data_IF_111620224744
#
_entry.id   IF_111620224744
#
_cell.length_a   1.000
_cell.length_b   1.000
_cell.length_c   1.000
_cell.angle_alpha   90.00
_cell.angle_beta   90.00
_cell.angle_gamma   90.00
#
_symmetry.space_group_name_H-M   'P 1'
#
loop_
_entity.id
_entity.type
_entity.pdbx_description
1 polymer ?
#
# COMPACT_ATOMS: atom_id res chain seq x y z
N UNK A 1 -13.25 17.99 8.93
CA UNK A 1 -13.17 16.97 7.82
C UNK A 1 -12.92 15.64 7.82
N UNK A 2 -13.51 14.44 7.98
CA UNK A 2 -12.40 13.37 8.17
C UNK A 2 -11.32 13.17 7.36
N UNK A 3 -10.06 12.90 7.86
CA UNK A 3 -8.49 13.07 7.06
C UNK A 3 -8.10 11.41 6.26
N UNK A 4 -8.44 10.55 6.81
CA UNK A 4 -8.63 9.28 6.85
C UNK A 4 -9.40 8.47 7.02
N UNK A 5 -9.57 7.29 6.37
CA UNK A 5 -10.66 6.52 6.90
C UNK A 5 -9.83 4.92 6.41
N UNK A 6 -9.74 4.11 7.24
CA UNK A 6 -9.33 2.43 6.75
C UNK A 6 -10.51 2.02 7.09
N UNK A 7 -10.90 0.87 6.61
CA UNK A 7 -11.90 -0.04 6.81
C UNK A 7 -11.19 -1.69 6.94
N UNK A 8 -11.11 -2.46 8.54
CA UNK A 8 -10.78 -3.28 8.60
C UNK A 8 -11.31 -4.45 8.73
N UNK A 9 -11.56 -5.71 8.22
CA UNK A 9 -12.42 -6.61 8.26
C UNK A 9 -11.47 -8.15 8.87
N UNK A 10 -12.04 -8.50 9.92
CA UNK A 10 -10.83 -9.55 10.45
C UNK A 10 -9.66 -9.09 11.04
N UNK A 11 -9.37 -10.19 11.84
CA UNK A 11 -7.91 -10.59 12.28
C UNK A 11 -7.51 -9.59 13.62
N UNK A 12 -7.03 -10.25 14.81
CA UNK A 12 -7.13 -9.32 16.17
C UNK A 12 -5.20 -9.50 16.23
N UNK A 13 -4.52 -10.00 15.20
CA UNK A 13 -3.06 -9.55 15.16
C UNK A 13 -2.71 -8.35 14.76
N UNK A 14 -3.28 -6.86 14.45
CA UNK A 14 -3.16 -6.03 14.69
C UNK A 14 -3.16 -5.14 16.14
N UNK A 15 -2.59 -5.40 17.07
CA UNK A 15 -2.72 -4.71 18.22
C UNK A 15 -1.40 -3.35 18.27
N UNK A 16 -0.45 -3.46 17.27
CA UNK A 16 0.66 -3.13 16.74
C UNK A 16 0.16 -1.71 16.03
N UNK A 17 -0.05 -2.26 14.52
CA UNK A 17 -0.85 -1.13 13.60
C UNK A 17 -2.02 -0.14 13.95
N UNK A 18 -3.03 -0.89 14.30
CA UNK A 18 -4.16 -0.27 15.31
C UNK A 18 -3.68 0.28 16.68
N UNK A 19 -2.39 -0.16 17.02
CA UNK A 19 -1.67 1.03 18.28
C UNK A 19 -1.18 2.28 17.68
N UNK A 20 -0.17 1.69 16.45
CA UNK A 20 0.31 3.09 15.75
C UNK A 20 -0.94 4.17 14.91
N UNK A 21 -1.63 3.16 14.35
CA UNK A 21 -2.95 4.05 14.31
C UNK A 21 -3.83 4.76 14.54
N UNK A 22 -3.68 4.35 16.18
CA UNK A 22 -4.46 4.86 17.30
C UNK A 22 -3.86 6.18 18.23
N UNK A 23 -2.46 5.58 18.30
CA UNK A 23 -1.34 6.24 19.12
C UNK A 23 -1.05 7.94 18.46
N UNK A 24 -0.88 7.72 17.16
CA UNK A 24 -1.28 8.55 16.08
C UNK A 24 -2.68 8.99 15.75
N UNK A 25 -3.41 8.72 15.99
CA UNK A 25 -4.92 8.45 15.34
C UNK A 25 -5.80 9.62 15.80
N UNK A 26 -5.19 9.81 17.29
CA UNK A 26 -5.81 11.12 17.79
C UNK A 26 -5.38 12.20 17.21
N UNK A 27 -4.88 12.36 16.40
CA UNK A 27 -4.10 13.24 15.47
C UNK A 27 -4.72 13.57 14.25
N UNK A 28 -5.44 12.34 13.66
CA UNK A 28 -5.90 11.82 12.26
C UNK A 28 -7.14 12.04 12.60
N UNK A 29 -8.25 11.97 13.29
CA UNK A 29 -9.62 11.99 13.58
C UNK A 29 -9.98 13.01 14.47
N UNK A 30 -10.62 13.82 13.98
CA UNK A 30 -11.89 14.27 14.73
C UNK A 30 -12.87 14.38 13.50
N UNK A 31 -14.58 14.97 13.84
CA UNK A 31 -15.08 14.62 14.85
C UNK A 31 -15.76 13.14 15.50
N UNK A 32 -16.34 13.36 16.20
CA UNK A 32 -16.89 11.76 16.93
C UNK A 32 -17.44 10.91 15.96
N UNK A 33 -16.56 9.87 15.29
CA UNK A 33 -17.09 8.08 15.45
C UNK A 33 -16.18 7.36 14.74
N UNK A 34 -15.49 6.47 15.17
CA UNK A 34 -14.95 5.66 14.63
C UNK A 34 -13.96 5.33 13.56
N UNK A 35 -13.19 4.75 13.73
CA UNK A 35 -11.73 3.66 13.77
C UNK A 35 -12.54 2.85 13.83
N UNK A 36 -13.46 2.49 12.85
CA UNK A 36 -14.70 1.25 12.87
C UNK A 36 -13.96 -0.50 12.54
N UNK A 37 -13.67 -1.05 13.38
CA UNK A 37 -13.07 -2.34 12.78
C UNK A 37 -14.85 -2.90 13.12
N UNK A 38 -15.39 -3.02 11.62
CA UNK A 38 -16.87 -3.74 11.71
C UNK A 38 -16.97 -5.34 11.31
N UNK A 39 -16.74 -6.14 12.62
CA UNK A 39 -16.61 -7.40 12.49
C UNK A 39 -18.22 -8.11 12.32
N UNK A 40 -18.29 -8.61 11.03
CA UNK A 40 -19.46 -9.83 10.87
C UNK A 40 -20.77 -8.94 10.26
N UNK A 41 -21.10 -9.61 9.07
CA UNK A 41 -22.86 -9.30 8.97
C UNK A 41 -22.94 -8.74 7.87
N UNK A 42 -22.26 -8.24 7.21
CA UNK A 42 -22.80 -7.71 6.14
C UNK A 42 -23.38 -8.26 4.49
N UNK A 43 -24.18 -7.96 4.21
CA UNK A 43 -24.97 -8.56 2.81
C UNK A 43 -23.42 -7.52 1.94
N UNK A 44 -22.96 -7.86 0.86
CA UNK A 44 -22.05 -7.52 0.08
C UNK A 44 -22.36 -6.48 -0.27
N UNK A 45 -23.63 -6.12 -1.29
CA UNK A 45 -23.78 -4.61 -1.76
C UNK A 45 -23.94 -3.43 -0.79
N UNK A 46 -24.40 -4.03 0.50
CA UNK A 46 -24.73 -2.97 1.16
C UNK A 46 -23.05 -2.54 2.15
N UNK A 47 -21.79 -3.46 2.49
CA UNK A 47 -20.38 -3.06 2.53
C UNK A 47 -20.13 -2.20 1.56
N UNK A 48 -20.27 -2.39 -0.03
CA UNK A 48 -19.37 -1.62 -0.71
C UNK A 48 -19.55 -0.36 -0.89
N UNK A 49 -21.17 -0.31 -1.11
CA UNK A 49 -22.10 1.02 -0.92
C UNK A 49 -21.60 2.18 -0.27
N UNK A 50 -21.55 1.39 1.57
CA UNK A 50 -21.42 2.02 2.82
C UNK A 50 -19.76 2.72 2.60
N UNK A 51 -19.00 1.53 2.11
CA UNK A 51 -17.18 1.89 1.57
C UNK A 51 -16.88 3.39 0.67
N UNK A 52 -17.74 3.01 -0.31
CA UNK A 52 -17.94 4.59 -1.20
C UNK A 52 -18.84 5.67 -0.61
N UNK A 53 -19.78 5.47 -0.22
CA UNK A 53 -20.76 6.37 0.74
C UNK A 53 -19.32 7.72 1.73
N UNK A 54 -18.75 6.30 2.70
CA UNK A 54 -17.98 6.98 3.55
C UNK A 54 -17.00 7.71 3.17
N UNK A 55 -16.15 7.55 1.79
CA UNK A 55 -14.97 7.89 1.80
C UNK A 55 -14.00 7.21 2.22
N UNK A 56 -14.20 5.39 2.29
CA UNK A 56 -13.08 4.82 2.73
C UNK A 56 -11.75 4.87 1.87
N UNK A 57 -10.87 5.40 2.10
CA UNK A 57 -9.22 5.57 1.71
C UNK A 57 -8.56 3.79 1.44
N UNK A 58 -9.00 2.92 2.28
CA UNK A 58 -8.04 1.51 2.30
C UNK A 58 -9.45 0.78 2.84
N UNK A 59 -9.60 -0.61 2.29
CA UNK A 59 -10.27 -1.40 2.13
C UNK A 59 -9.30 -2.99 2.30
N UNK A 60 -8.83 -2.94 3.91
CA UNK A 60 -8.71 -4.58 3.96
C UNK A 60 -9.04 -5.97 4.95
N UNK A 61 -9.21 -6.99 4.17
CA UNK A 61 -10.00 -8.00 5.00
C UNK A 61 -9.05 -9.44 4.98
N UNK A 62 -9.36 -9.82 6.24
CA UNK A 62 -8.80 -11.22 5.90
C UNK A 62 -9.50 -11.86 5.25
N UNK A 63 -8.99 -13.36 4.88
CA UNK A 63 -9.38 -14.54 4.07
C UNK A 63 -10.85 -15.11 4.61
N UNK A 64 -12.05 -15.24 4.00
CA UNK A 64 -12.19 -15.39 2.76
C UNK A 64 -12.51 -14.07 1.95
N UNK A 65 -12.33 -12.80 2.58
CA UNK A 65 -12.84 -11.56 2.15
C UNK A 65 -12.45 -11.14 0.63
N UNK A 66 -11.87 -12.12 -0.20
CA UNK A 66 -11.46 -11.92 -1.92
C UNK A 66 -12.41 -11.14 -2.84
N UNK A 67 -13.74 -11.71 -2.58
CA UNK A 67 -14.29 -11.34 -3.52
C UNK A 67 -15.03 -9.92 -3.30
N UNK A 68 -15.15 -9.48 -2.03
CA UNK A 68 -15.21 -8.14 -1.58
C UNK A 68 -14.54 -7.30 -1.96
N UNK A 69 -12.79 -7.68 -1.43
CA UNK A 69 -11.60 -7.19 -2.06
C UNK A 69 -11.69 -6.49 -3.64
N UNK A 70 -12.20 -7.42 -4.47
CA UNK A 70 -12.10 -7.08 -5.45
C UNK A 70 -13.11 -6.21 -6.13
N UNK A 71 -14.57 -6.50 -5.67
CA UNK A 71 -15.34 -5.41 -5.62
C UNK A 71 -15.40 -3.99 -5.02
N UNK A 72 -14.43 -4.04 -4.16
CA UNK A 72 -14.03 -2.97 -3.75
C UNK A 72 -12.83 -2.17 -4.66
N UNK A 73 -12.10 -2.75 -5.04
CA UNK A 73 -11.61 -2.23 -6.30
C UNK A 73 -11.99 -2.23 -6.87
N UNK A 74 -12.68 -2.26 -8.08
CA UNK A 74 -13.45 -2.29 -9.09
C UNK A 74 -14.45 -0.74 -8.74
N UNK A 75 -14.40 -0.24 -7.40
CA UNK A 75 -14.86 1.03 -7.33
C UNK A 75 -13.88 2.27 -7.36
N UNK A 76 -12.70 1.66 -7.44
CA UNK A 76 -11.52 2.95 -7.15
C UNK A 76 -11.41 2.87 -5.17
N UNK A 77 -11.52 1.84 -4.58
CA UNK A 77 -11.30 2.09 -3.60
C UNK A 77 -9.97 0.89 -3.17
N UNK A 78 -8.98 1.64 -2.54
CA UNK A 78 -7.95 0.64 -2.39
C UNK A 78 -7.88 -0.76 -1.51
N UNK A 79 -7.60 -1.88 -1.94
CA UNK A 79 -8.08 -2.61 -1.51
C UNK A 79 -7.34 -4.14 -1.43
N UNK A 80 -6.98 -4.89 -0.43
CA UNK A 80 -6.57 -5.93 -0.09
C UNK A 80 -6.81 -7.30 0.57
N UNK A 81 -5.93 -8.38 0.58
CA UNK A 81 -6.30 -9.59 1.83
C UNK A 81 -5.25 -9.66 2.31
N UNK A 82 -5.07 -9.35 3.37
CA UNK A 82 -4.45 -9.00 4.59
C UNK A 82 -3.86 -10.42 5.53
N UNK A 83 -2.54 -10.55 5.38
CA UNK A 83 -2.08 -11.79 6.02
C UNK A 83 -0.86 -11.40 7.16
N UNK A 84 -1.49 -11.83 8.19
CA UNK A 84 -0.59 -11.84 9.56
C UNK A 84 0.78 -12.85 10.15
N UNK A 85 1.81 -12.65 10.13
CA UNK A 85 2.64 -13.63 10.24
C UNK A 85 2.50 -13.94 12.14
N UNK A 86 2.81 -15.02 12.60
CA UNK A 86 3.09 -15.78 13.80
C UNK A 86 3.78 -14.68 14.34
N UNK A 87 4.56 -14.30 14.68
CA UNK A 87 5.59 -13.18 15.12
C UNK A 87 6.12 -12.05 14.67
N UNK A 88 4.99 -10.69 14.94
CA UNK A 88 5.38 -9.47 14.13
C UNK A 88 6.49 -8.95 14.72
N UNK A 89 7.20 -8.66 13.54
CA UNK A 89 8.50 -7.94 14.37
C UNK A 89 8.28 -5.88 13.84
N UNK A 90 8.01 -5.27 14.56
CA UNK A 90 7.56 -4.15 13.84
C UNK A 90 9.48 -3.24 15.08
N UNK A 91 9.34 -2.10 14.04
CA UNK A 91 10.74 -1.41 15.08
C UNK A 91 9.88 -0.90 16.72
N UNK A 92 9.14 -0.79 17.12
CA UNK A 92 8.50 -0.28 18.14
C UNK A 92 8.57 1.03 18.30
N UNK A 93 8.85 1.59 17.10
CA UNK A 93 9.13 2.83 16.77
C UNK A 93 7.25 3.84 16.66
N UNK A 94 7.82 5.07 16.98
CA UNK A 94 6.40 6.08 16.87
C UNK A 94 6.02 6.19 15.67
N UNK A 95 6.50 5.75 14.48
CA UNK A 95 6.41 5.97 13.31
C UNK A 95 6.00 4.83 12.15
N UNK A 96 4.51 5.19 11.66
CA UNK A 96 3.96 4.59 10.74
C UNK A 96 4.41 4.27 9.78
N UNK A 97 5.34 2.92 9.35
CA UNK A 97 6.00 2.62 8.29
C UNK A 97 5.24 1.87 7.04
N UNK A 98 4.72 2.57 5.73
CA UNK A 98 3.97 1.76 4.91
C UNK A 98 4.76 1.64 3.79
N UNK A 99 5.02 0.31 3.27
CA UNK A 99 5.73 -0.75 1.92
C UNK A 99 5.20 -0.37 0.92
N UNK A 100 5.22 -0.44 0.03
CA UNK A 100 4.24 -0.37 -1.54
C UNK A 100 5.16 -0.87 -2.81
N UNK A 101 4.64 -2.16 -3.54
CA UNK A 101 5.40 -2.67 -4.78
C UNK A 101 4.91 -1.57 -5.09
N UNK A 102 5.40 -1.79 -6.40
CA UNK A 102 5.32 -0.82 -7.72
C UNK A 102 4.77 -0.85 -8.91
N UNK A 103 4.71 -1.97 -9.60
CA UNK A 103 4.10 -2.75 -10.47
C UNK A 103 2.71 -3.22 -10.18
N UNK A 104 1.36 -3.23 -10.72
CA UNK A 104 -0.16 -3.80 -10.31
C UNK A 104 -0.38 -3.27 -8.74
N UNK A 105 0.40 -2.36 -7.95
CA UNK A 105 0.18 -1.87 -6.63
C UNK A 105 0.28 -0.29 -7.10
N UNK A 106 1.13 0.16 -7.05
CA UNK A 106 1.04 2.26 -7.22
C UNK A 106 0.86 2.14 -9.25
N UNK A 107 1.42 1.47 -9.85
CA UNK A 107 1.20 1.28 -10.99
C UNK A 107 0.52 0.75 -11.42
N UNK A 108 0.19 0.51 -12.88
CA UNK A 108 -0.57 -0.37 -13.98
C UNK A 108 0.65 -1.49 -13.83
N UNK A 109 -0.66 -3.17 -14.31
CA UNK A 109 0.27 -3.86 -14.88
C UNK A 109 1.06 -3.49 -16.15
N UNK A 110 0.75 -2.62 -16.55
CA UNK A 110 1.68 -2.20 -18.34
C UNK A 110 3.22 -2.83 -18.35
N UNK A 111 3.92 -2.85 -17.21
CA UNK A 111 5.41 -3.00 -17.78
C UNK A 111 5.25 -4.52 -17.08
N UNK A 112 4.71 -5.39 -16.41
CA UNK A 112 4.51 -6.33 -16.17
C UNK A 112 4.42 -7.57 -17.40
N UNK A 113 3.19 -6.68 -18.44
CA UNK A 113 2.73 -7.06 -19.16
C UNK A 113 3.92 -7.36 -20.78
N UNK A 114 5.00 -6.49 -20.06
CA UNK A 114 5.56 -6.83 -21.33
C UNK A 114 7.34 -6.91 -21.34
N UNK A 115 7.18 -7.15 -19.57
CA UNK A 115 8.42 -8.20 -19.55
C UNK A 115 7.96 -9.61 -19.42
N UNK A 116 6.57 -10.21 -19.11
CA UNK A 116 5.87 -11.57 -20.01
C UNK A 116 6.77 -11.68 -21.50
N UNK A 117 7.09 -10.82 -22.10
CA UNK A 117 7.92 -10.80 -23.43
C UNK A 117 9.48 -11.00 -23.25
N UNK A 118 9.80 -10.99 -21.92
CA UNK A 118 11.34 -10.89 -21.91
C UNK A 118 12.01 -9.90 -21.66
N UNK A 119 13.03 -10.15 -20.64
CA UNK A 119 13.81 -9.02 -19.70
C UNK A 119 14.25 -7.88 -20.81
N UNK A 120 14.41 -8.10 -22.32
CA UNK A 120 14.93 -7.08 -23.15
C UNK A 120 13.98 -6.34 -23.69
N UNK A 121 12.40 -7.08 -23.90
CA UNK A 121 11.65 -5.95 -24.63
C UNK A 121 11.20 -5.36 -23.28
N UNK A 122 10.89 -5.52 -21.52
CA UNK A 122 11.05 -5.00 -21.14
C UNK A 122 11.83 -3.27 -20.78
N UNK A 123 13.46 -3.71 -21.27
CA UNK A 123 14.50 -2.65 -20.82
C UNK A 123 14.26 -1.49 -21.90
N UNK A 124 13.56 -2.47 -23.48
CA UNK A 124 13.82 -1.00 -24.48
C UNK A 124 12.58 -0.30 -24.19
N UNK A 125 11.55 -1.05 -23.50
CA UNK A 125 10.13 -0.34 -23.59
C UNK A 125 10.53 1.02 -22.28
N UNK A 126 11.03 0.83 -21.16
CA UNK A 126 11.41 1.35 -20.14
C UNK A 126 12.35 2.50 -21.16
N UNK A 127 13.08 2.05 -21.56
CA UNK A 127 13.89 2.93 -22.35
C UNK A 127 13.59 4.45 -22.87
N UNK A 128 12.54 3.69 -23.96
CA UNK A 128 11.60 3.98 -25.16
C UNK A 128 10.63 5.34 -23.84
N UNK A 129 9.85 4.15 -22.64
CA UNK A 129 9.09 5.41 -21.90
C UNK A 129 9.67 6.03 -21.01
N UNK A 130 11.00 6.01 -20.74
CA UNK A 130 11.36 6.47 -19.46
C UNK A 130 10.54 7.88 -18.71
N UNK A 131 10.12 8.95 -19.88
CA UNK A 131 10.10 10.21 -19.36
C UNK A 131 7.93 10.37 -19.44
N UNK A 132 7.29 8.69 -20.20
CA UNK A 132 5.95 9.33 -20.12
C UNK A 132 5.74 8.24 -18.65
N UNK A 133 4.64 8.75 -18.03
CA UNK A 133 4.50 8.66 -16.94
C UNK A 133 3.65 6.90 -17.11
N UNK A 134 3.34 6.18 -16.12
CA UNK A 134 2.66 4.80 -16.08
C UNK A 134 1.15 5.15 -15.60
N UNK A 135 0.40 4.38 -16.23
CA UNK A 135 -1.01 4.22 -15.57
C UNK A 135 -1.15 3.96 -14.33
N UNK A 136 -2.25 4.71 -13.43
CA UNK A 136 -2.25 4.35 -12.04
C UNK A 136 -2.70 2.96 -11.68
N UNK A 137 -2.64 2.52 -10.54
CA UNK A 137 -2.36 1.83 -10.28
C UNK A 137 -3.59 1.82 -8.77
N UNK A 138 -4.05 0.38 -8.44
CA UNK A 138 -5.39 0.70 -7.28
C UNK A 138 -4.91 1.16 -5.97
N UNK A 139 -3.70 1.33 -5.60
CA UNK A 139 -3.12 1.93 -4.67
C UNK A 139 -2.43 3.43 -4.92
N UNK A 140 -2.88 3.99 -5.56
CA UNK A 140 -2.40 5.22 -6.18
C UNK A 140 -3.15 6.45 -5.50
N UNK A 141 -4.47 6.15 -5.28
CA UNK A 141 -5.32 6.93 -4.52
C UNK A 141 -4.93 7.13 -2.89
N UNK A 142 -4.53 5.95 -2.37
CA UNK A 142 -4.41 6.06 -0.98
C UNK A 142 -3.04 6.60 -0.96
N UNK A 143 -1.76 6.48 -1.46
CA UNK A 143 -0.48 7.14 -1.76
C UNK A 143 -1.12 8.74 -1.46
N UNK A 144 -1.89 9.08 -2.68
CA UNK A 144 -2.15 10.79 -2.49
C UNK A 144 -2.53 11.00 -1.07
N UNK A 145 -3.53 10.45 -0.66
CA UNK A 145 -4.31 10.53 0.73
C UNK A 145 -3.02 10.41 2.13
N UNK A 146 -2.14 9.35 1.73
CA UNK A 146 -1.26 9.59 3.24
C UNK A 146 0.18 10.89 2.42
N UNK A 147 0.12 11.31 1.62
CA UNK A 147 0.72 12.16 1.51
C UNK A 147 0.68 13.92 1.72
N UNK A 148 -1.03 13.98 1.27
CA UNK A 148 -1.95 14.73 1.78
C UNK A 148 -1.88 14.75 3.64
N UNK A 149 -1.96 13.43 4.21
CA UNK A 149 -2.14 13.25 5.90
C UNK A 149 -0.51 14.18 6.07
N UNK A 150 0.58 13.85 5.69
CA UNK A 150 1.97 13.88 6.47
C UNK A 150 2.74 15.23 5.66
N UNK A 151 1.56 15.90 4.64
CA UNK A 151 1.50 17.87 5.19
C UNK A 151 1.17 18.14 5.86
N UNK A 152 -0.25 17.83 6.39
CA UNK A 152 -1.23 18.67 7.11
C UNK A 152 -0.32 18.23 8.53
N UNK A 153 0.39 17.10 9.19
CA UNK A 153 0.97 16.57 10.19
C UNK A 153 1.92 17.49 10.22
N UNK A 154 3.10 17.49 9.19
CA UNK A 154 4.20 18.33 9.28
C UNK A 154 3.99 20.02 9.48
N UNK A 155 2.70 20.20 9.06
CA UNK A 155 2.08 21.88 9.23
C UNK A 155 1.95 21.91 11.02
N UNK A 156 1.44 21.06 11.52
CA UNK A 156 0.97 21.09 12.56
C UNK A 156 2.46 20.87 14.08
N UNK A 157 3.45 19.82 13.36
CA UNK A 157 4.34 19.90 14.26
C UNK A 157 5.50 19.86 13.04
N UNK A 158 6.04 21.24 12.60
CA UNK A 158 7.36 21.72 11.75
C UNK A 158 8.65 21.12 12.16
N UNK A 159 9.30 20.62 13.29
CA UNK A 159 9.81 20.61 14.37
C UNK A 159 10.28 18.97 14.77
N UNK A 160 8.95 18.55 14.27
CA UNK A 160 9.44 17.02 14.74
C UNK A 160 9.05 15.97 13.18
N UNK A 161 9.69 15.10 13.42
CA UNK A 161 9.95 13.86 12.44
C UNK A 161 8.29 13.58 11.95
N UNK A 162 7.94 13.42 10.51
CA UNK A 162 6.97 13.04 9.95
C UNK A 162 6.75 11.41 10.59
N UNK A 163 5.76 11.18 11.37
CA UNK A 163 5.32 9.88 12.20
C UNK A 163 4.63 9.12 10.58
N UNK A 164 4.87 9.02 10.05
CA UNK A 164 3.81 8.30 8.39
C UNK A 164 5.37 8.19 7.62
N UNK A 165 5.95 7.11 7.27
CA UNK A 165 7.21 7.12 6.24
C UNK A 165 6.86 6.06 5.13
N UNK A 166 6.82 6.03 3.96
CA UNK A 166 6.12 5.63 2.73
C UNK A 166 7.48 4.98 1.97
N UNK A 167 7.50 3.92 1.46
CA UNK A 167 8.28 2.97 0.73
C UNK A 167 7.50 2.88 -0.40
N UNK A 168 8.62 2.99 -1.53
CA UNK A 168 8.44 2.19 -2.76
C UNK A 168 9.73 1.21 -2.53
N UNK A 169 9.30 -0.62 -2.49
CA UNK A 169 10.02 -1.63 -2.63
C UNK A 169 9.54 -2.66 -3.92
N UNK A 170 10.29 -2.02 -4.89
CA UNK A 170 10.07 -2.72 -6.32
C UNK A 170 11.37 -3.86 -6.83
N UNK A 171 10.32 -4.62 -7.86
CA UNK A 171 11.42 -5.48 -8.10
C UNK A 171 12.08 -4.99 -9.59
N UNK A 172 11.96 -3.81 -9.92
CA UNK A 172 12.85 -3.34 -10.96
C UNK A 172 13.70 -2.75 -10.55
N UNK A 173 14.68 -2.63 -11.33
CA UNK A 173 16.22 -2.02 -11.36
C UNK A 173 16.46 -0.85 -11.63
N UNK A 174 17.13 -0.07 -10.03
CA UNK A 174 17.80 1.42 -10.37
C UNK A 174 17.83 1.95 -12.02
N UNK A 175 18.02 1.27 -13.28
CA UNK A 175 17.91 2.28 -14.44
C UNK A 175 16.88 2.51 -15.35
N UNK A 176 16.88 2.54 -15.91
CA UNK A 176 15.60 2.99 -16.84
C UNK A 176 13.93 2.68 -16.17
N UNK A 177 14.02 1.27 -15.34
CA UNK A 177 12.78 1.11 -15.15
C UNK A 177 12.30 1.96 -13.80
N UNK A 178 13.63 1.42 -13.08
CA UNK A 178 13.24 2.77 -11.99
C UNK A 178 13.10 4.38 -12.35
N UNK A 179 13.93 4.89 -13.24
CA UNK A 179 13.97 6.06 -13.32
C UNK A 179 12.60 6.65 -13.82
N UNK A 180 11.71 5.81 -14.77
CA UNK A 180 10.25 5.66 -15.04
C UNK A 180 9.32 5.79 -14.23
N UNK A 181 9.33 4.75 -12.52
CA UNK A 181 9.14 5.26 -11.83
C UNK A 181 8.84 5.94 -10.68
N UNK A 182 10.33 6.75 -10.65
CA UNK A 182 9.83 7.86 -10.17
C UNK A 182 10.01 8.96 -10.68
N UNK A 183 10.03 9.05 -12.26
CA UNK A 183 9.18 10.16 -13.07
C UNK A 183 7.57 10.19 -13.10
N UNK A 184 7.39 9.23 -12.85
CA UNK A 184 5.72 8.56 -12.92
C UNK A 184 5.15 9.38 -11.67
N UNK A 185 5.70 9.13 -10.38
CA UNK A 185 5.57 9.76 -8.99
C UNK A 185 5.47 11.14 -9.01
N UNK A 186 6.63 11.77 -9.31
CA UNK A 186 6.89 13.18 -9.64
C UNK A 186 5.72 14.08 -10.92
N UNK A 187 5.49 13.36 -11.87
CA UNK A 187 4.51 13.60 -12.59
C UNK A 187 2.72 13.66 -11.72
N UNK A 188 2.94 13.02 -10.83
CA UNK A 188 1.53 13.10 -10.21
C UNK A 188 1.17 13.96 -9.08
N UNK A 189 2.94 14.55 -8.60
CA UNK A 189 3.19 14.81 -7.66
C UNK A 189 3.32 14.42 -6.49
N UNK A 190 3.76 13.26 -6.48
CA UNK A 190 3.60 12.10 -5.39
C UNK A 190 4.91 12.00 -5.14
N UNK A 191 5.45 11.28 -3.77
CA UNK A 191 6.68 11.27 -3.54
C UNK A 191 6.67 10.23 -2.33
N UNK A 192 7.40 9.00 -2.64
CA UNK A 192 8.01 8.37 -1.59
C UNK A 192 9.23 8.69 -0.35
N UNK A 193 9.16 8.56 0.95
CA UNK A 193 10.28 8.76 1.29
C UNK A 193 11.64 8.18 1.55
N UNK A 194 11.33 6.63 0.44
CA UNK A 194 12.44 6.00 0.52
C UNK A 194 11.65 5.31 -0.88
N UNK A 195 13.00 5.06 -1.87
CA UNK A 195 12.73 3.90 -2.78
C UNK A 195 13.68 3.19 -2.87
N UNK A 196 13.32 1.83 -2.94
CA UNK A 196 14.62 0.72 -3.02
C UNK A 196 14.11 -0.06 -4.67
N UNK A 197 15.40 -0.16 -5.09
CA UNK A 197 14.82 -0.65 -6.69
C UNK A 197 15.76 -2.48 -6.39
N UNK A 198 14.94 -3.60 -6.52
CA UNK A 198 15.61 -4.94 -6.23
C UNK A 198 15.97 -4.87 -6.97
N UNK A 199 15.65 -4.87 -8.39
CA UNK A 199 16.24 -5.74 -10.01
C UNK A 199 16.16 -7.00 -9.82
N UNK A 200 15.45 -7.35 -9.44
CA UNK A 200 14.57 -9.01 -9.31
C UNK A 200 15.18 -9.64 -7.96
N UNK A 201 15.87 -9.19 -7.28
CA UNK A 201 16.33 -9.93 -6.32
C UNK A 201 14.89 -9.93 -5.09
N UNK A 202 15.19 -10.90 -4.02
CA UNK A 202 13.96 -10.96 -3.29
C UNK A 202 13.60 -9.58 -2.17
N UNK A 203 12.69 -9.61 -1.70
CA UNK A 203 11.79 -8.95 -1.04
C UNK A 203 12.31 -8.76 0.69
N UNK A 204 12.23 -10.27 1.15
CA UNK A 204 12.39 -9.81 2.32
C UNK A 204 13.57 -9.82 3.05
N UNK A 205 15.35 -9.83 2.79
CA UNK A 205 15.66 -8.89 3.21
C UNK A 205 15.54 -7.43 3.63
N UNK A 206 15.17 -6.95 2.62
CA UNK A 206 14.79 -5.36 2.58
C UNK A 206 13.82 -5.06 3.85
N UNK A 207 12.36 -5.75 3.74
CA UNK A 207 11.70 -5.83 4.38
C UNK A 207 11.87 -5.99 5.74
N UNK A 208 13.37 -7.48 6.31
CA UNK A 208 13.51 -7.36 7.67
C UNK A 208 13.94 -6.00 7.91
N UNK A 209 15.07 -4.99 7.28
CA UNK A 209 15.36 -4.11 7.52
C UNK A 209 14.54 -2.96 7.56
N UNK A 210 13.21 -2.56 7.09
CA UNK A 210 12.99 -1.66 7.11
C UNK A 210 11.48 -1.80 8.26
N UNK A 211 11.76 -3.16 8.61
CA UNK A 211 10.59 -3.91 9.48
C UNK A 211 8.62 -2.44 9.21
N UNK A 212 8.51 -2.75 8.33
CA UNK A 212 7.24 -1.86 7.79
C UNK A 212 6.25 -2.11 8.67
N UNK A 213 5.13 -1.20 9.04
CA UNK A 213 3.88 -1.88 9.87
C UNK A 213 3.12 -2.97 8.99
N UNK A 214 2.93 -2.32 7.51
CA UNK A 214 2.20 -2.97 6.53
C UNK A 214 2.77 -3.14 5.23
N UNK A 215 2.85 -4.27 4.36
CA UNK A 215 3.76 -4.38 2.86
C UNK A 215 2.14 -4.68 2.30
N UNK A 216 2.27 -3.91 0.92
CA UNK A 216 1.24 -4.15 0.00
C UNK A 216 2.21 -4.45 -1.07
N UNK A 217 1.82 -5.64 -1.75
CA UNK A 217 2.21 -6.64 -2.97
C UNK A 217 1.06 -7.01 -3.54
N UNK A 218 1.44 -7.41 -5.31
CA UNK A 218 -0.03 -8.43 -6.05
C UNK A 218 0.58 -9.60 -5.99
N UNK A 219 1.62 -10.08 -5.68
CA UNK A 219 2.59 -11.88 -6.23
C UNK A 219 2.29 -12.23 -4.55
N UNK A 220 2.02 -13.39 -4.33
CA UNK A 220 1.72 -14.32 -3.15
C UNK A 220 3.34 -14.66 -3.08
N UNK A 221 4.48 -14.99 -3.81
CA UNK A 221 5.42 -15.21 -3.33
C UNK A 221 6.38 -13.83 -2.39
N UNK A 222 6.16 -12.87 -3.02
CA UNK A 222 6.66 -11.58 -2.11
C UNK A 222 5.33 -11.33 -0.54
N UNK A 223 4.14 -12.04 -0.55
CA UNK A 223 3.49 -12.33 0.45
C UNK A 223 4.09 -13.18 1.13
N UNK A 224 4.65 -14.18 0.98
CA UNK A 224 5.03 -15.31 1.54
C UNK A 224 6.34 -15.07 2.77
N UNK A 225 7.27 -14.40 1.40
CA UNK A 225 8.78 -13.74 2.06
C UNK A 225 8.58 -13.12 2.98
N UNK A 226 7.84 -11.61 3.04
CA UNK A 226 7.34 -10.98 4.32
C UNK A 226 7.13 -11.06 5.10
N UNK A 227 5.85 -12.46 5.20
CA UNK A 227 5.29 -13.12 6.22
C UNK A 227 6.68 -13.74 7.26
N UNK A 228 7.47 -14.73 6.08
CA UNK A 228 8.62 -15.14 6.93
C UNK A 228 9.82 -14.22 7.54
N UNK A 229 9.55 -13.06 7.54
CA UNK A 229 10.54 -12.03 8.38
C UNK A 229 9.48 -11.12 8.95
N UNK A 230 8.64 -11.94 9.52
CA UNK A 230 7.41 -11.09 10.30
C UNK A 230 7.00 -9.81 10.50
N UNK A 231 6.81 -9.46 8.76
CA UNK A 231 5.92 -8.38 8.16
C UNK A 231 4.42 -8.83 7.97
N UNK A 232 3.55 -8.00 7.96
CA UNK A 232 2.51 -7.86 7.80
C UNK A 232 2.38 -7.79 6.57
N UNK A 233 1.52 -8.40 5.81
CA UNK A 233 1.36 -8.16 4.39
C UNK A 233 0.21 -8.51 3.49
N UNK A 234 0.12 -7.77 2.36
CA UNK A 234 -1.14 -7.27 1.91
C UNK A 234 -1.49 -7.99 0.74
N UNK A 235 -2.07 -9.29 0.00
CA UNK A 235 -2.06 -9.42 -1.08
C UNK A 235 -3.18 -8.44 -1.75
N UNK A 236 -2.43 -7.95 -2.84
CA UNK A 236 -3.40 -6.87 -3.95
C UNK A 236 -4.39 -7.92 -4.86
N UNK A 237 -5.23 -8.08 -5.32
CA UNK A 237 -5.85 -9.17 -6.17
C UNK A 237 -5.68 -8.71 -7.82
N UNK A 238 -5.14 -9.05 -8.36
CA UNK A 238 -5.10 -8.49 -9.98
C UNK A 238 -6.33 -8.83 -10.56
N UNK A 239 -6.90 -8.26 -11.30
CA UNK A 239 -8.13 -8.11 -11.90
C UNK A 239 -7.47 -9.26 -12.88
N UNK A 240 -7.86 -10.68 -13.00
CA UNK A 240 -8.38 -11.61 -14.30
C UNK A 240 -8.58 -10.85 -15.42
N UNK A 241 -8.38 -10.50 -15.95
CA UNK A 241 -9.28 -9.78 -17.31
C UNK A 241 -9.54 -10.90 -18.20
#
# INVERSE_FOLDING_TARGET
EELFKVLLIGDSSLDSFNKAVRKHGEWLTHPQNNTGTFTEGFDSINLISSLSRTNTHLYLSAEPGLRMVQEALSKGIAAAIMKSPEKIKTNGEDQLRVVFDGDAVLFSDESERVFKCGLQAFLNNERENVEIPMNEGPFKRFLEVLERLKMKLQVKAPDEPCPIRTYLVTSRDGGCGGYRALNTLRTWGLMVDEAVFLGGTEKGPTLDRIRPHIFFDDQQRHIEAALEVGTVACLVPQHKK
#
